data_IF_361106569282
#
_entry.id   IF_361106569282
#
_cell.length_a   1.000
_cell.length_b   1.000
_cell.length_c   1.000
_cell.angle_alpha   90.00
_cell.angle_beta   90.00
_cell.angle_gamma   90.00
#
_symmetry.space_group_name_H-M   'P 1'
#
loop_
_entity.id
_entity.type
_entity.pdbx_description
1 polymer ?
#
# COMPACT_ATOMS: atom_id res chain seq x y z
N UNK A 1 -24.81 5.31 -4.75
CA UNK A 1 -24.29 3.96 -4.79
C UNK A 1 -22.52 4.19 -4.46
N UNK A 2 -21.91 3.23 -3.69
CA UNK A 2 -20.72 3.51 -3.46
C UNK A 2 -19.88 3.10 -4.16
N UNK A 3 -18.76 3.85 -4.06
CA UNK A 3 -17.06 3.69 -4.74
C UNK A 3 -16.25 3.36 -4.12
N UNK A 4 -15.27 2.92 -4.99
CA UNK A 4 -14.10 2.09 -3.80
C UNK A 4 -12.95 2.26 -5.09
N UNK A 5 -11.56 2.97 -4.53
CA UNK A 5 -10.72 2.64 -5.80
C UNK A 5 -10.40 0.83 -5.78
N UNK A 6 -10.30 0.36 -6.71
CA UNK A 6 -10.04 -1.07 -6.32
C UNK A 6 -8.20 -1.07 -6.18
N UNK A 7 -7.32 -0.23 -6.62
CA UNK A 7 -5.78 -0.86 -6.59
C UNK A 7 -5.39 0.05 -6.93
N UNK A 8 -4.18 0.64 -5.83
CA UNK A 8 -2.86 1.76 -5.87
C UNK A 8 -2.17 0.98 -5.57
N UNK A 9 -0.67 1.78 -6.17
CA UNK A 9 0.51 1.04 -5.61
C UNK A 9 1.19 2.12 -6.15
N UNK A 10 2.81 1.92 -5.30
CA UNK A 10 3.84 2.74 -5.72
C UNK A 10 5.13 1.91 -4.86
N UNK A 11 6.14 2.04 -5.74
CA UNK A 11 7.45 0.98 -5.34
C UNK A 11 8.14 1.85 -4.79
N UNK A 12 9.12 1.06 -3.77
CA UNK A 12 10.03 1.32 -2.94
C UNK A 12 10.67 2.70 -3.74
N UNK A 13 11.36 3.50 -2.59
CA UNK A 13 12.59 4.86 -3.14
C UNK A 13 13.61 3.78 -3.96
N UNK A 14 14.14 4.55 -5.03
CA UNK A 14 15.14 4.11 -6.35
C UNK A 14 14.54 2.73 -7.06
N UNK A 15 13.24 2.53 -7.20
CA UNK A 15 12.71 1.50 -7.98
C UNK A 15 13.57 0.32 -7.08
N UNK A 16 13.50 0.03 -5.67
CA UNK A 16 14.11 -1.10 -5.09
C UNK A 16 13.34 -1.76 -4.35
N UNK A 17 13.85 -3.24 -4.96
CA UNK A 17 13.04 -4.39 -4.08
C UNK A 17 13.58 -5.03 -2.95
N UNK A 18 14.49 -4.46 -2.40
CA UNK A 18 15.07 -4.04 -0.80
C UNK A 18 14.58 -4.07 0.38
N UNK A 19 14.05 -4.43 1.13
CA UNK A 19 13.53 -4.19 2.14
C UNK A 19 14.02 -3.16 3.30
N UNK A 20 15.33 -2.96 3.27
CA UNK A 20 15.99 -1.87 3.48
C UNK A 20 15.92 -0.69 2.91
N UNK A 21 15.41 -0.78 1.87
CA UNK A 21 15.03 0.82 1.04
C UNK A 21 14.04 1.08 2.12
N UNK A 22 13.66 2.47 1.70
CA UNK A 22 12.63 3.33 2.38
C UNK A 22 11.93 3.62 1.37
N UNK A 23 10.77 3.94 1.93
CA UNK A 23 9.22 3.75 1.20
C UNK A 23 8.68 5.29 1.42
N UNK A 24 9.50 6.55 0.74
CA UNK A 24 9.29 8.28 1.42
C UNK A 24 8.13 8.98 0.61
N UNK A 25 8.29 8.26 -0.88
CA UNK A 25 7.62 8.70 -1.37
C UNK A 25 6.35 7.51 -1.94
N UNK A 26 6.55 6.65 -1.54
CA UNK A 26 5.27 5.74 -1.28
C UNK A 26 4.44 6.31 -0.69
N UNK A 27 4.93 6.52 0.91
CA UNK A 27 3.90 6.86 1.78
C UNK A 27 3.53 8.18 1.61
N UNK A 28 4.20 9.23 0.98
CA UNK A 28 3.32 10.60 0.10
C UNK A 28 2.25 10.18 -0.69
N UNK A 29 2.54 9.06 -1.38
CA UNK A 29 1.64 8.67 -2.81
C UNK A 29 0.26 7.83 -2.07
N UNK A 30 0.63 7.08 -0.65
CA UNK A 30 -0.71 6.96 -0.07
C UNK A 30 -1.32 7.89 0.54
N UNK A 31 -0.30 8.41 1.13
CA UNK A 31 -1.51 10.06 1.99
C UNK A 31 -2.37 11.00 0.68
N UNK A 32 -1.63 10.95 -0.07
CA UNK A 32 -2.57 11.81 -0.88
C UNK A 32 -3.60 11.00 -1.88
N UNK A 33 -3.56 9.79 -1.87
CA UNK A 33 -4.98 8.78 -1.92
C UNK A 33 -5.63 8.96 -1.58
N UNK A 34 -5.07 8.46 -0.24
CA UNK A 34 -6.06 8.78 1.13
C UNK A 34 -6.94 9.99 1.38
N UNK A 35 -6.10 10.84 1.03
CA UNK A 35 -6.72 12.13 1.49
C UNK A 35 -7.63 12.48 0.63
N UNK A 36 -7.80 12.09 -0.77
CA UNK A 36 -8.73 12.20 -1.98
C UNK A 36 -10.06 11.30 -1.48
N UNK A 37 -10.04 10.49 -1.04
CA UNK A 37 -11.02 9.31 -0.81
C UNK A 37 -11.40 9.63 0.40
N UNK A 38 -10.80 9.92 1.31
CA UNK A 38 -11.48 10.62 2.86
C UNK A 38 -12.38 12.18 3.00
N UNK A 39 -11.46 13.15 1.93
CA UNK A 39 -12.14 14.28 1.44
C UNK A 39 -13.82 14.06 0.94
N UNK A 40 -13.75 12.78 0.12
CA UNK A 40 -14.60 12.76 -0.40
C UNK A 40 -15.71 12.20 0.24
N UNK A 41 -15.32 11.31 0.73
CA UNK A 41 -15.89 10.61 2.12
C UNK A 41 -16.77 11.57 2.91
N UNK A 42 -15.80 12.15 3.44
CA UNK A 42 -16.42 13.89 4.32
C UNK A 42 -17.18 14.56 4.32
N UNK A 43 -17.04 14.76 2.94
CA UNK A 43 -18.31 15.66 2.33
C UNK A 43 -19.33 15.17 1.56
N UNK A 44 -19.38 13.80 1.65
CA UNK A 44 -20.52 12.99 1.42
C UNK A 44 -20.54 12.94 0.17
N UNK A 45 -19.53 12.55 -0.33
CA UNK A 45 -19.52 12.09 -2.24
C UNK A 45 -19.60 10.44 -1.33
N UNK A 46 -19.44 9.71 -3.28
CA UNK A 46 -19.54 8.25 -2.99
C UNK A 46 -18.43 7.49 -2.88
N UNK A 47 -17.69 7.68 -2.93
CA UNK A 47 -16.30 6.78 -1.84
C UNK A 47 -16.44 6.28 -0.84
N UNK A 48 -16.72 4.97 -0.68
CA UNK A 48 -16.79 3.93 0.52
C UNK A 48 -15.51 3.53 1.09
N UNK A 49 -14.00 3.75 0.24
CA UNK A 49 -12.32 3.05 0.62
C UNK A 49 -11.82 3.15 -0.66
N UNK A 50 -10.57 2.71 -0.26
CA UNK A 50 -9.83 1.92 -1.16
C UNK A 50 -8.87 0.88 -0.63
N UNK A 51 -8.14 0.24 -1.49
CA UNK A 51 -7.39 -0.88 -1.80
C UNK A 51 -5.96 -0.69 -1.84
N UNK A 52 -5.15 -0.70 -1.15
CA UNK A 52 -3.44 -0.53 -1.73
C UNK A 52 -3.03 -2.11 -2.71
N UNK A 53 -2.16 -1.95 -3.32
CA UNK A 53 -1.63 -3.27 -3.68
C UNK A 53 -0.14 -3.01 -3.39
N UNK A 54 1.04 -3.50 -3.08
CA UNK A 54 0.13 -4.93 -2.59
C UNK A 54 0.40 -5.69 -1.32
N UNK A 55 -0.08 -6.43 -0.14
CA UNK A 55 0.46 -6.97 0.75
C UNK A 55 1.30 -8.49 0.75
N UNK A 56 2.41 -7.76 1.18
CA UNK A 56 3.55 -8.83 1.42
C UNK A 56 3.88 -9.52 2.77
N UNK A 57 2.95 -8.82 3.58
CA UNK A 57 3.26 -9.18 5.38
C UNK A 57 4.28 -9.80 5.42
N UNK A 58 4.50 -10.74 6.18
CA UNK A 58 5.84 -11.40 7.34
C UNK A 58 6.96 -11.79 5.72
N UNK A 59 6.41 -12.23 4.21
CA UNK A 59 7.44 -12.32 3.11
C UNK A 59 8.75 -11.82 3.19
N UNK A 60 9.78 -12.67 3.25
CA UNK A 60 10.90 -12.15 2.80
C UNK A 60 11.37 -12.40 1.68
N UNK A 61 11.45 -11.39 0.44
CA UNK A 61 12.13 -11.51 -0.88
C UNK A 61 13.57 -11.71 -0.92
N UNK A 62 13.81 -12.50 -1.38
CA UNK A 62 15.56 -13.41 -1.27
C UNK A 62 16.36 -13.28 -2.66
N UNK A 63 15.18 -12.96 -3.60
CA UNK A 63 15.59 -12.98 -5.35
C UNK A 63 14.50 -11.13 -5.81
N UNK A 64 15.29 -10.79 -6.70
CA UNK A 64 14.46 -9.90 -7.40
C UNK A 64 13.78 -10.77 -8.46
N UNK A 65 14.06 -11.70 -8.89
CA UNK A 65 12.94 -12.92 -9.36
C UNK A 65 12.79 -13.84 -8.28
N UNK A 66 11.21 -13.67 -8.44
CA UNK A 66 10.48 -15.01 -7.48
C UNK A 66 11.26 -16.28 -8.51
N UNK A 67 11.81 -17.00 -7.50
CA UNK A 67 12.82 -18.57 -7.49
C UNK A 67 11.81 -19.43 -6.74
N UNK A 68 11.61 -20.86 -7.22
CA UNK A 68 10.98 -21.94 -6.85
C UNK A 68 11.99 -21.96 -4.80
N UNK A 69 10.85 -22.18 -4.22
CA UNK A 69 11.22 -22.01 -2.83
C UNK A 69 11.42 -20.61 -1.95
N UNK A 70 10.73 -19.55 -2.45
CA UNK A 70 10.69 -17.94 -2.19
C UNK A 70 9.44 -17.72 -1.61
N UNK A 71 9.62 -17.11 -0.41
CA UNK A 71 8.34 -16.90 -0.30
C UNK A 71 7.44 -15.68 -1.29
N UNK A 72 6.22 -15.63 -1.08
CA UNK A 72 5.39 -15.09 -2.05
C UNK A 72 4.79 -13.73 -1.48
N UNK A 73 5.22 -12.88 -2.10
CA UNK A 73 5.29 -11.03 -2.02
C UNK A 73 3.67 -10.67 -2.65
N UNK A 74 3.50 -9.45 -2.58
CA UNK A 74 2.50 -8.81 -3.22
C UNK A 74 2.88 -8.49 -4.78
N UNK A 75 4.25 -8.68 -4.79
CA UNK A 75 4.45 -8.51 -6.45
C UNK A 75 4.05 -9.83 -7.26
N UNK A 76 3.92 -9.52 -8.53
CA UNK A 76 3.59 -11.02 -9.24
C UNK A 76 5.05 -11.56 -9.67
N UNK A 77 5.17 -12.74 -9.62
CA UNK A 77 6.24 -13.40 -10.14
C UNK A 77 7.41 -12.87 -10.97
N UNK A 78 6.77 -12.62 -12.30
CA UNK A 78 7.56 -11.41 -13.63
C UNK A 78 7.79 -10.21 -12.88
N UNK A 79 7.62 -9.52 -11.86
CA UNK A 79 8.25 -8.39 -11.43
C UNK A 79 9.10 -8.56 -10.21
N UNK A 80 9.77 -7.51 -9.78
CA UNK A 80 10.59 -7.73 -8.67
C UNK A 80 10.09 -7.66 -7.38
N UNK A 81 10.32 -8.48 -6.62
CA UNK A 81 9.96 -9.29 -5.46
C UNK A 81 9.96 -8.39 -4.54
N UNK A 82 9.24 -7.25 -4.00
CA UNK A 82 9.17 -6.63 -2.97
C UNK A 82 8.94 -4.89 -3.43
N UNK A 83 9.08 -4.91 -4.63
CA UNK A 83 8.80 -3.75 -5.33
C UNK A 83 8.15 -3.08 -4.77
N UNK A 84 6.25 -3.54 -4.85
CA UNK A 84 5.02 -2.49 -4.40
C UNK A 84 4.54 -3.10 -3.22
N UNK A 85 5.16 -4.05 -3.05
CA UNK A 85 4.75 -5.32 -1.69
C UNK A 85 4.78 -3.90 -0.39
N UNK A 86 3.79 -3.91 0.57
CA UNK A 86 4.27 -3.36 1.67
C UNK A 86 4.26 -4.56 3.01
N UNK A 87 5.19 -4.82 3.12
CA UNK A 87 5.72 -5.96 4.44
C UNK A 87 5.36 -5.18 5.91
N UNK A 88 5.09 -6.52 6.94
CA UNK A 88 5.22 -6.07 8.46
C UNK A 88 5.98 -5.18 8.98
N UNK A 89 6.91 -4.70 8.37
CA UNK A 89 8.42 -4.25 8.31
C UNK A 89 8.10 -2.47 7.98
N UNK A 90 7.56 -2.12 6.97
CA UNK A 90 7.37 -0.95 6.75
C UNK A 90 6.55 -0.25 7.35
N UNK A 91 6.99 0.08 8.59
CA UNK A 91 6.01 1.11 9.92
C UNK A 91 5.93 2.16 9.50
N UNK A 92 6.19 2.93 8.33
CA UNK A 92 6.13 4.24 8.23
C UNK A 92 4.54 4.17 7.02
N UNK A 93 4.68 3.26 6.16
CA UNK A 93 3.51 2.95 4.90
C UNK A 93 1.97 2.33 5.85
N UNK A 94 2.20 1.78 6.99
CA UNK A 94 1.71 0.82 7.75
C UNK A 94 0.91 2.27 8.92
N UNK A 95 1.37 3.10 9.48
CA UNK A 95 0.90 4.05 9.58
C UNK A 95 -0.02 5.21 9.07
N UNK A 96 1.26 5.41 7.81
CA UNK A 96 -0.32 6.14 7.10
C UNK A 96 -1.85 5.37 6.70
N UNK A 97 -1.60 4.07 6.20
CA UNK A 97 -2.60 3.27 6.07
C UNK A 97 -3.59 3.27 7.56
N UNK A 98 -3.00 2.87 8.96
CA UNK A 98 -4.39 3.14 9.97
C UNK A 98 -4.38 4.21 10.38
N UNK A 99 -3.34 5.73 10.26
CA UNK A 99 -4.39 7.11 9.95
C UNK A 99 -5.37 6.83 9.28
N UNK A 100 -5.74 6.30 8.17
CA UNK A 100 -6.55 6.59 6.88
C UNK A 100 -7.30 5.83 7.20
N UNK A 101 -7.48 4.54 8.04
CA UNK A 101 -8.37 3.29 8.65
C UNK A 101 -9.39 4.02 9.85
N UNK A 102 -8.40 5.09 10.31
CA UNK A 102 -8.86 5.41 11.45
C UNK A 102 -9.88 6.60 11.37
N UNK A 103 -9.43 7.96 10.13
CA UNK A 103 -10.39 8.83 10.27
C UNK A 103 -11.34 8.15 8.84
N UNK A 104 -11.65 6.88 8.41
CA UNK A 104 -12.48 6.44 7.86
C UNK A 104 -13.43 5.70 8.52
N UNK A 105 -13.04 5.61 10.11
CA UNK A 105 -14.17 4.85 10.90
C UNK A 105 -14.99 5.93 11.60
N UNK A 106 -14.65 7.39 11.75
CA UNK A 106 -15.13 8.60 12.08
C UNK A 106 -15.95 9.66 11.43
N UNK A 107 -15.80 9.36 9.87
CA UNK A 107 -16.63 9.69 9.21
C UNK A 107 -17.92 9.70 9.41
N UNK A 108 -19.26 10.00 9.81
CA UNK A 108 -20.27 9.97 9.58
C UNK A 108 -21.12 9.40 11.11
N UNK A 109 -20.00 9.71 12.07
CA UNK A 109 -20.51 9.93 13.09
C UNK A 109 -20.89 11.06 13.94
#
# INVERSE_FOLDING_TARGET
MPLVMEEFGYPRDGFSFSTSSTTEARDRYYKYVFSLVGDNAASGGYFAGCNFWGWGGFANPKHEQWQVGDDYTGDPAQEAQGLNSVFSTDKSTLDVVKTQVDRMKNIGK
#
